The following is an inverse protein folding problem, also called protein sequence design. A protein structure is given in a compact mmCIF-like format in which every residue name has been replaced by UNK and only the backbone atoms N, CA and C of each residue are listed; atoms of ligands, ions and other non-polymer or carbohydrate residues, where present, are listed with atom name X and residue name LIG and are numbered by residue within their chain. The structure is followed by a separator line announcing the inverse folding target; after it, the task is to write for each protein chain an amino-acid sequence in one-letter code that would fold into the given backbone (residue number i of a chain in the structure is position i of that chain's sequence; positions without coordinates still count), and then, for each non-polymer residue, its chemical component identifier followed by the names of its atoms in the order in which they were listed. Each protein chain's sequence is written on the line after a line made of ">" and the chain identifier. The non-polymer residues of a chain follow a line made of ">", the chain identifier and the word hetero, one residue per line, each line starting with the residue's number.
data_IF_010748057335
#
_entry.id   IF_010748057335
#
_cell.length_a   1.000
_cell.length_b   1.000
_cell.length_c   1.000
_cell.angle_alpha   90.00
_cell.angle_beta   90.00
_cell.angle_gamma   90.00
#
_symmetry.space_group_name_H-M   'P 1'
#
loop_
_entity.id
_entity.type
_entity.pdbx_description
1 polymer ?
#
# COMPACT_ATOMS: atom_id res chain seq x y z
N UNK A 1 11.02 -14.20 0.75
CA UNK A 1 10.92 -14.11 2.08
C UNK A 1 10.37 -12.53 2.51
N UNK A 2 9.22 -12.25 3.03
CA UNK A 2 8.91 -11.04 3.15
C UNK A 2 8.36 -10.88 5.01
N UNK A 3 9.20 -11.29 5.90
CA UNK A 3 9.33 -11.24 6.90
C UNK A 3 10.70 -10.65 7.16
N UNK A 4 11.45 -9.50 7.28
CA UNK A 4 12.36 -9.37 8.02
C UNK A 4 12.62 -8.96 9.08
N UNK A 5 11.81 -8.69 9.69
CA UNK A 5 11.76 -8.29 11.16
C UNK A 5 11.00 -9.32 12.28
N UNK A 6 11.82 -10.20 12.49
CA UNK A 6 11.16 -11.41 13.20
C UNK A 6 10.89 -10.96 14.25
N UNK A 7 9.17 -11.02 14.48
CA UNK A 7 8.65 -11.06 16.62
C UNK A 7 8.37 -12.01 16.62
N UNK A 8 8.88 -12.15 18.00
CA UNK A 8 8.14 -13.26 18.87
C UNK A 8 6.87 -12.78 19.50
N UNK A 9 6.69 -13.93 20.39
CA UNK A 9 4.93 -13.82 20.93
C UNK A 9 4.78 -13.00 21.99
N UNK A 10 5.87 -12.93 22.55
CA UNK A 10 6.60 -11.44 23.91
C UNK A 10 6.54 -10.04 22.82
N UNK A 11 7.12 -10.04 21.95
CA UNK A 11 7.37 -8.87 21.57
C UNK A 11 5.56 -8.19 20.37
N UNK A 12 5.17 -9.28 20.28
CA UNK A 12 3.67 -8.57 19.86
C UNK A 12 2.94 -8.56 20.76
N UNK A 13 2.82 -8.72 22.07
CA UNK A 13 2.13 -8.82 23.49
C UNK A 13 2.58 -7.84 23.87
N UNK A 14 4.04 -7.08 23.96
CA UNK A 14 4.35 -6.05 24.26
C UNK A 14 3.55 -5.09 23.48
N UNK A 15 4.25 -5.22 22.10
CA UNK A 15 3.21 -3.82 21.46
C UNK A 15 1.88 -3.97 21.62
N UNK A 16 1.24 -5.10 21.66
CA UNK A 16 -0.63 -5.00 22.03
C UNK A 16 -0.94 -4.04 23.34
N UNK A 17 0.20 -4.22 24.64
CA UNK A 17 -0.37 -3.43 25.62
C UNK A 17 -0.50 -1.50 25.52
N UNK A 18 -0.44 -1.10 24.28
CA UNK A 18 -0.25 0.25 23.80
C UNK A 18 -1.40 0.51 23.26
N UNK A 19 -2.53 -0.78 22.94
CA UNK A 19 -3.72 -0.58 22.22
C UNK A 19 -4.80 -1.39 23.13
N UNK A 20 -5.78 -0.75 22.94
CA UNK A 20 -6.97 -1.66 23.76
C UNK A 20 -7.70 -2.04 22.73
N UNK A 21 -6.94 -3.07 22.77
CA UNK A 21 -8.12 -3.81 21.06
C UNK A 21 -8.41 -5.25 22.07
N UNK A 22 -7.75 -5.58 22.96
CA UNK A 22 -7.87 -7.26 24.01
C UNK A 22 -6.59 -8.03 23.91
N UNK A 23 -6.89 -9.68 23.91
CA UNK A 23 -5.36 -10.49 24.12
C UNK A 23 -5.29 -10.63 23.09
N UNK A 24 -3.82 -11.15 22.59
CA UNK A 24 -3.31 -11.94 21.71
C UNK A 24 -3.67 -13.58 22.07
N UNK A 25 -4.66 -14.13 20.86
CA UNK A 25 -4.75 -15.29 21.20
C UNK A 25 -3.26 -15.94 19.71
N UNK A 26 -3.53 -15.66 18.76
CA UNK A 26 -2.30 -16.45 17.96
C UNK A 26 -1.55 -15.31 16.68
N UNK A 27 -0.64 -15.37 16.35
CA UNK A 27 0.26 -14.68 15.31
C UNK A 27 0.33 -15.74 13.99
N UNK A 28 0.67 -14.80 12.94
CA UNK A 28 1.40 -15.57 11.52
C UNK A 28 2.37 -14.76 10.81
N UNK A 29 3.26 -14.94 10.88
CA UNK A 29 4.05 -13.46 9.72
C UNK A 29 3.53 -14.25 8.41
N UNK A 30 3.42 -13.50 7.63
CA UNK A 30 2.68 -13.05 6.48
C UNK A 30 4.00 -13.19 5.45
N UNK A 31 3.99 -14.28 4.46
CA UNK A 31 5.30 -14.64 3.66
C UNK A 31 5.36 -14.04 2.39
N UNK A 32 4.01 -13.51 2.14
CA UNK A 32 3.47 -12.81 0.82
C UNK A 32 4.15 -11.15 0.82
N UNK A 33 4.17 -10.36 -0.35
CA UNK A 33 5.28 -8.95 -0.36
C UNK A 33 6.55 -9.12 -0.05
N UNK A 34 6.95 -8.07 -0.74
CA UNK A 34 8.78 -7.87 -0.66
C UNK A 34 8.92 -6.46 -0.37
N UNK A 35 8.32 -5.75 0.08
CA UNK A 35 8.83 -4.54 1.09
C UNK A 35 8.61 -3.88 2.53
N UNK A 36 7.27 -5.26 3.34
CA UNK A 36 7.10 -4.49 4.46
C UNK A 36 7.44 -5.92 5.29
N UNK A 37 7.32 -5.86 6.49
CA UNK A 37 7.10 -6.98 7.45
C UNK A 37 5.74 -7.62 7.93
N UNK A 38 4.94 -7.79 7.43
CA UNK A 38 3.64 -8.18 7.90
C UNK A 38 3.34 -8.91 8.79
N UNK A 39 2.32 -9.00 9.87
CA UNK A 39 1.72 -10.21 10.50
C UNK A 39 -0.09 -10.19 10.67
N UNK A 40 -0.40 -11.60 10.45
CA UNK A 40 -1.98 -11.65 11.26
C UNK A 40 -1.60 -11.75 12.41
N UNK A 41 -2.35 -11.09 13.05
CA UNK A 41 -2.91 -10.89 14.19
C UNK A 41 -4.55 -11.43 14.88
N UNK A 42 -4.54 -12.34 15.17
CA UNK A 42 -5.73 -12.97 16.03
C UNK A 42 -5.55 -12.35 17.21
N UNK A 43 -6.29 -11.14 17.87
CA UNK A 43 -6.74 -10.78 18.91
C UNK A 43 -8.03 -10.66 19.53
N UNK A 44 -8.71 -11.24 20.98
CA UNK A 44 -10.03 -11.37 21.18
C UNK A 44 -10.66 -12.35 20.41
N UNK A 45 -10.62 -12.66 19.30
CA UNK A 45 -11.93 -12.80 18.30
C UNK A 45 -11.86 -11.59 16.82
N UNK A 46 -11.16 -10.96 17.25
CA UNK A 46 -10.80 -10.02 15.57
C UNK A 46 -9.31 -10.17 15.49
N UNK A 47 -9.45 -9.96 14.02
CA UNK A 47 -8.32 -10.04 13.48
C UNK A 47 -7.76 -8.90 12.99
N UNK A 48 -6.55 -8.89 12.40
CA UNK A 48 -5.76 -7.40 12.39
C UNK A 48 -4.84 -7.84 11.79
N UNK A 49 -3.55 -6.84 10.84
CA UNK A 49 -2.76 -7.18 10.49
C UNK A 49 -1.66 -5.45 11.19
N UNK A 50 -0.91 -6.31 11.67
CA UNK A 50 0.71 -5.31 12.36
C UNK A 50 1.56 -5.76 10.77
N UNK A 51 1.68 -4.15 10.50
CA UNK A 51 2.86 -3.45 9.61
C UNK A 51 3.64 -3.16 9.97
N UNK A 52 5.33 -3.37 10.05
CA UNK A 52 6.34 -2.89 10.37
C UNK A 52 6.81 -2.48 8.93
N UNK A 53 7.46 -1.19 8.78
CA UNK A 53 7.52 -0.23 7.43
C UNK A 53 8.93 -0.74 7.60
N UNK A 54 9.71 -1.21 6.16
CA UNK A 54 11.12 -1.81 6.18
C UNK A 54 11.66 -0.08 5.06
N UNK A 55 12.50 -0.51 4.78
CA UNK A 55 13.15 0.26 4.10
C UNK A 55 13.07 1.07 2.55
N UNK A 56 12.28 0.82 2.44
CA UNK A 56 11.51 1.42 0.77
C UNK A 56 10.07 2.39 1.18
N UNK A 57 9.57 2.66 2.19
CA UNK A 57 8.58 3.00 2.24
C UNK A 57 9.05 4.42 3.37
N UNK A 58 9.17 5.70 2.64
CA UNK A 58 9.45 6.74 3.70
C UNK A 58 8.61 6.95 4.65
N UNK A 59 9.12 7.00 5.53
CA UNK A 59 8.42 7.57 6.72
C UNK A 59 7.20 8.87 6.86
N UNK A 60 8.01 9.67 6.33
CA UNK A 60 7.00 10.95 5.74
C UNK A 60 5.63 10.83 5.39
N UNK A 61 5.64 10.05 4.22
CA UNK A 61 4.69 9.66 3.50
C UNK A 61 3.24 8.92 4.39
N UNK A 62 3.81 8.08 5.81
CA UNK A 62 2.73 7.33 6.45
C UNK A 62 2.09 7.75 6.87
N UNK A 63 1.85 9.12 6.86
CA UNK A 63 0.60 10.08 7.95
C UNK A 63 -0.55 10.14 6.77
N UNK A 64 0.57 10.39 5.29
CA UNK A 64 -0.86 10.52 4.02
C UNK A 64 -1.77 9.11 3.87
N UNK A 65 -1.34 8.19 4.40
CA UNK A 65 -1.92 6.69 4.01
C UNK A 65 -2.47 6.54 5.17
N UNK A 66 -2.34 6.38 6.49
CA UNK A 66 -3.48 6.50 7.58
C UNK A 66 -4.37 7.58 7.73
N UNK A 67 -4.35 8.56 7.38
CA UNK A 67 -5.31 9.81 7.07
C UNK A 67 -6.54 9.25 5.75
N UNK A 68 -5.76 8.53 4.38
CA UNK A 68 -6.46 8.67 3.54
C UNK A 68 -7.17 7.10 4.48
N UNK A 69 -7.17 6.28 5.07
CA UNK A 69 -7.12 4.86 5.30
C UNK A 69 -8.57 5.28 6.23
N UNK A 70 -8.60 6.44 7.01
CA UNK A 70 -9.21 6.68 7.95
C UNK A 70 -10.36 7.55 7.45
N UNK A 71 -10.12 8.68 6.55
CA UNK A 71 -11.09 9.27 5.79
C UNK A 71 -12.04 8.36 4.89
N UNK A 72 -11.40 7.01 3.95
CA UNK A 72 -11.87 6.31 3.15
C UNK A 72 -13.21 5.71 4.18
N UNK A 73 -12.69 5.15 5.45
CA UNK A 73 -13.88 4.57 5.99
C UNK A 73 -14.87 5.42 6.50
N UNK A 74 -14.50 6.61 7.25
CA UNK A 74 -15.31 7.52 7.36
C UNK A 74 -16.40 7.88 6.68
N UNK A 75 -16.20 7.26 5.67
CA UNK A 75 -17.04 7.63 4.01
C UNK A 75 -17.79 6.23 3.80
N UNK A 76 -17.78 5.32 4.48
CA UNK A 76 -18.17 4.30 4.54
C UNK A 76 -17.36 2.86 3.36
N UNK A 77 -16.28 3.27 2.92
CA UNK A 77 -15.49 2.86 1.69
C UNK A 77 -14.67 1.59 2.50
N UNK A 78 -14.95 0.40 1.71
CA UNK A 78 -14.16 -0.69 2.81
C UNK A 78 -12.79 -0.62 2.29
N UNK A 79 -12.32 -0.25 3.07
CA UNK A 79 -10.20 -0.25 2.84
C UNK A 79 -10.06 -1.13 4.57
N UNK A 80 -9.09 -1.35 4.52
CA UNK A 80 -7.85 -1.63 5.71
C UNK A 80 -8.16 -0.02 7.22
N UNK A 81 -8.52 -0.16 8.09
CA UNK A 81 -8.73 1.07 9.36
C UNK A 81 -7.60 1.30 9.62
N UNK A 82 -6.59 2.21 10.23
CA UNK A 82 -5.81 1.94 11.24
C UNK A 82 -6.98 2.05 12.94
N UNK A 83 -5.78 0.79 13.64
CA UNK A 83 -6.20 0.87 15.04
C UNK A 83 -5.44 2.33 15.61
N UNK A 84 -5.89 2.97 16.22
CA UNK A 84 -5.07 4.18 16.76
C UNK A 84 -4.95 3.53 18.18
N UNK A 85 -3.87 3.82 18.64
CA UNK A 85 -2.70 3.34 20.44
C UNK A 85 -3.69 4.53 21.33
N UNK A 86 -3.32 3.74 22.51
CA UNK A 86 -3.57 4.74 23.96
C UNK A 86 -3.23 6.54 24.18
N UNK A 87 -1.95 6.49 23.24
CA UNK A 87 -1.78 8.00 22.59
C UNK A 87 -2.18 8.49 21.67
N UNK A 88 -3.59 8.24 21.31
CA UNK A 88 -4.17 8.53 20.16
C UNK A 88 -3.31 8.51 18.77
N UNK A 89 -2.07 7.52 18.66
CA UNK A 89 -1.43 7.84 17.23
C UNK A 89 -2.00 6.42 16.24
N UNK A 90 -1.61 6.44 14.96
CA UNK A 90 -2.13 5.43 14.33
C UNK A 90 -0.64 4.77 13.92
N UNK A 91 0.60 5.12 13.70
CA UNK A 91 1.58 5.18 13.23
C UNK A 91 2.76 5.13 14.80
N UNK A 92 3.27 4.43 14.61
CA UNK A 92 4.14 3.97 16.00
C UNK A 92 5.31 3.62 15.79
N UNK A 93 6.59 3.74 16.69
CA UNK A 93 7.78 3.28 16.49
C UNK A 93 8.01 1.88 17.22
N UNK A 94 8.95 0.95 16.30
CA UNK A 94 9.33 -0.59 16.77
C UNK A 94 10.83 0.04 16.53
N UNK A 95 11.32 -0.12 17.10
CA UNK A 95 12.95 -0.62 17.01
C UNK A 95 13.68 0.38 16.20
N UNK A 96 13.65 1.87 15.79
CA UNK A 96 13.61 2.65 14.74
C UNK A 96 12.93 2.77 13.45
N UNK A 97 12.14 1.70 13.55
CA UNK A 97 11.24 1.79 12.40
C UNK A 97 9.85 2.08 12.39
N UNK A 98 8.89 2.76 11.54
CA UNK A 98 7.58 2.92 11.81
C UNK A 98 6.70 1.23 11.74
N UNK A 99 5.40 1.58 12.37
CA UNK A 99 4.95 0.08 12.91
C UNK A 99 3.39 0.56 12.57
N UNK A 100 1.85 0.13 11.99
CA UNK A 100 0.84 0.42 12.17
C UNK A 100 0.14 -0.53 12.37
N UNK A 101 -0.81 -0.83 13.05
CA UNK A 101 -1.83 -1.95 13.33
C UNK A 101 -3.24 -1.26 12.34
N UNK A 102 -3.84 -2.55 11.60
CA UNK A 102 -4.87 -2.05 10.41
C UNK A 102 -6.06 -3.20 10.83
N UNK A 103 -7.50 -2.96 10.76
CA UNK A 103 -8.19 -3.95 10.55
C UNK A 103 -7.74 -4.71 9.24
N UNK A 104 -8.24 -6.15 9.37
CA UNK A 104 -7.95 -7.31 8.33
C UNK A 104 -9.41 -7.04 7.62
N UNK A 105 -9.16 -7.21 6.46
CA UNK A 105 -10.70 -7.14 5.22
C UNK A 105 -10.31 -8.94 5.10
N UNK A 106 -12.12 -9.00 5.63
CA UNK A 106 -11.99 -10.44 4.62
C UNK A 106 -12.47 -10.66 2.96
N UNK A 107 -12.06 -11.43 2.50
CA UNK A 107 -12.14 -11.60 1.39
C UNK A 107 -11.23 -13.00 0.52
N UNK A 108 -11.10 -13.03 -0.63
CA UNK A 108 -10.05 -13.80 -1.11
C UNK A 108 -9.50 -13.17 -2.48
N UNK A 109 -8.31 -13.05 -3.19
CA UNK A 109 -7.52 -12.50 -4.44
C UNK A 109 -8.09 -13.40 -5.18
N UNK A 110 -8.85 -12.97 -6.45
CA UNK A 110 -9.08 -13.84 -7.41
C UNK A 110 -7.71 -13.61 -8.50
N UNK A 111 -7.20 -15.07 -8.88
CA UNK A 111 -6.14 -15.36 -10.40
C UNK A 111 -6.88 -15.28 -11.51
N UNK A 112 -7.78 -14.98 -11.67
CA UNK A 112 -8.44 -15.40 -13.10
C UNK A 112 -9.82 -14.05 -12.79
N UNK A 113 -10.15 -12.79 -13.31
CA UNK A 113 -11.01 -12.00 -13.20
C UNK A 113 -11.57 -12.24 -14.50
N UNK A 114 -13.33 -12.02 -14.31
CA UNK A 114 -14.17 -12.00 -15.14
C UNK A 114 -14.53 -10.37 -15.86
N UNK A 115 -15.30 -10.11 -16.65
CA UNK A 115 -15.65 -9.32 -16.81
C UNK A 115 -16.54 -8.18 -16.03
N UNK A 116 -17.49 -9.18 -15.06
CA UNK A 116 -17.82 -9.08 -14.27
C UNK A 116 -17.35 -8.28 -13.17
N UNK A 117 -15.79 -9.23 -12.82
CA UNK A 117 -15.47 -8.54 -11.58
C UNK A 117 -14.36 -7.32 -12.23
N UNK A 118 -14.25 -7.37 -13.07
CA UNK A 118 -13.61 -5.61 -13.56
C UNK A 118 -14.70 -4.58 -13.65
N UNK A 119 -15.51 -4.68 -13.61
CA UNK A 119 -17.08 -3.76 -13.61
C UNK A 119 -17.50 -3.39 -12.02
N UNK A 120 -16.80 -4.32 -10.81
CA UNK A 120 -17.35 -4.09 -9.76
C UNK A 120 -15.93 -3.22 -9.43
N UNK A 121 -15.03 -3.92 -9.65
CA UNK A 121 -13.51 -2.76 -9.24
C UNK A 121 -13.36 -1.81 -9.96
N UNK A 122 -13.97 -1.53 -11.30
CA UNK A 122 -14.00 -0.15 -11.62
C UNK A 122 -15.15 0.77 -10.72
N UNK A 123 -16.29 0.13 -10.40
CA UNK A 123 -17.41 0.76 -9.91
C UNK A 123 -16.45 1.42 -8.11
N UNK A 124 -16.25 0.63 -8.05
CA UNK A 124 -15.17 0.97 -6.37
C UNK A 124 -14.23 2.33 -6.95
N UNK A 125 -13.52 1.71 -7.65
CA UNK A 125 -12.17 2.83 -7.73
C UNK A 125 -12.97 3.89 -8.28
N UNK A 126 -14.20 4.12 -9.24
CA UNK A 126 -15.15 5.41 -9.37
C UNK A 126 -15.19 5.77 -7.98
N UNK A 127 -15.72 5.11 -6.88
CA UNK A 127 -16.31 5.55 -5.93
C UNK A 127 -15.12 6.04 -4.88
N UNK A 128 -14.24 5.44 -4.54
CA UNK A 128 -12.86 6.04 -4.26
C UNK A 128 -12.59 7.35 -4.56
N UNK A 129 -12.36 7.47 -5.94
CA UNK A 129 -12.23 8.50 -6.60
C UNK A 129 -13.34 9.89 -5.97
N UNK A 130 -14.37 9.45 -6.15
CA UNK A 130 -15.23 10.48 -5.71
C UNK A 130 -15.18 11.06 -4.49
N UNK A 131 -14.90 10.25 -3.24
CA UNK A 131 -14.90 10.04 -1.68
C UNK A 131 -13.70 11.08 -1.77
N UNK A 132 -12.75 11.08 -2.49
CA UNK A 132 -10.96 11.22 -2.04
C UNK A 132 -11.11 12.59 -2.80
N UNK A 133 -12.05 13.12 -3.56
CA UNK A 133 -11.89 14.50 -4.11
C UNK A 133 -12.01 15.82 -3.03
N UNK A 134 -13.11 15.10 -1.66
CA UNK A 134 -12.70 16.59 -0.56
C UNK A 134 -11.62 16.56 -0.12
N UNK A 135 -10.70 15.50 -0.16
CA UNK A 135 -9.96 15.31 1.22
C UNK A 135 -8.37 16.09 0.62
N UNK A 136 -8.49 16.82 1.88
CA UNK A 136 -7.05 17.97 1.92
C UNK A 136 -5.89 17.22 2.49
N UNK A 137 -5.54 15.49 1.59
CA UNK A 137 -4.26 15.04 1.80
C UNK A 137 -3.54 15.49 -0.07
N UNK A 138 -2.54 15.40 -0.08
CA UNK A 138 -1.29 15.42 -1.07
C UNK A 138 -0.43 14.36 -0.75
N UNK A 139 -0.11 13.38 -1.59
CA UNK A 139 1.26 12.92 -1.97
C UNK A 139 1.74 12.95 -3.68
N UNK A 140 2.93 13.47 -3.28
CA UNK A 140 3.95 13.21 -4.65
C UNK A 140 3.61 11.46 -5.05
N UNK A 141 3.34 11.55 -6.28
CA UNK A 141 3.57 10.22 -7.08
C UNK A 141 5.63 10.19 -7.98
N UNK A 142 5.97 9.60 -6.38
CA UNK A 142 7.28 9.24 -7.00
C UNK A 142 7.45 8.38 -8.00
N UNK A 143 6.64 7.56 -8.68
CA UNK A 143 6.69 6.99 -9.82
C UNK A 143 6.02 7.53 -10.97
N UNK A 144 5.86 8.80 -11.17
CA UNK A 144 4.76 9.74 -12.29
C UNK A 144 6.47 10.03 -13.57
N UNK A 145 5.81 10.61 -14.62
CA UNK A 145 6.62 11.34 -15.66
C UNK A 145 7.86 11.59 -15.56
N UNK A 146 8.12 12.64 -14.02
CA UNK A 146 9.01 13.15 -13.75
C UNK A 146 10.16 12.73 -12.96
N UNK A 147 9.60 11.29 -12.56
CA UNK A 147 10.83 10.61 -11.71
C UNK A 147 10.90 9.55 -13.47
N UNK A 148 10.90 9.18 -14.44
CA UNK A 148 11.19 8.25 -15.36
C UNK A 148 12.98 8.55 -16.07
N UNK A 149 12.36 9.91 -16.20
CA UNK A 149 14.51 10.05 -16.65
C UNK A 149 15.26 10.27 -15.49
N UNK A 150 14.98 10.19 -14.27
CA UNK A 150 15.85 9.87 -13.42
C UNK A 150 16.23 8.64 -13.05
N UNK A 151 15.58 7.83 -13.16
CA UNK A 151 15.10 6.38 -13.04
C UNK A 151 15.85 5.62 -14.27
N UNK A 152 15.76 5.99 -15.28
CA UNK A 152 16.28 5.51 -17.10
C UNK A 152 17.40 5.96 -16.90
N UNK A 153 18.27 6.82 -16.51
CA UNK A 153 19.52 7.40 -16.54
C UNK A 153 20.31 6.80 -15.23
N UNK A 154 19.91 6.55 -14.18
CA UNK A 154 20.47 5.78 -12.74
C UNK A 154 20.62 3.81 -13.56
N UNK A 155 19.91 3.82 -14.26
CA UNK A 155 19.90 2.39 -15.13
C UNK A 155 20.95 1.67 -16.27
N UNK A 156 20.98 2.99 -17.28
CA UNK A 156 21.03 2.94 -18.40
C UNK A 156 21.92 2.17 -19.20
N UNK A 157 23.09 2.36 -18.38
CA UNK A 157 24.23 1.39 -18.54
C UNK A 157 24.10 -0.01 -18.78
N UNK A 158 23.48 -0.68 -17.29
CA UNK A 158 22.79 -1.98 -16.94
C UNK A 158 21.80 -2.69 -18.19
N UNK A 159 21.08 -1.48 -18.96
CA UNK A 159 20.20 -1.91 -19.84
C UNK A 159 20.65 -2.57 -21.25
N UNK A 160 21.78 -1.85 -21.30
CA UNK A 160 23.16 -2.36 -22.47
C UNK A 160 23.43 -3.82 -22.57
N UNK A 161 23.65 -4.31 -20.82
CA UNK A 161 24.02 -5.71 -20.74
C UNK A 161 22.73 -6.36 -21.21
N UNK A 162 21.63 -6.35 -21.53
CA UNK A 162 20.22 -6.90 -21.05
C UNK A 162 20.30 -7.19 -22.68
N UNK A 163 20.33 -6.03 -23.19
CA UNK A 163 20.39 -5.83 -25.29
C UNK A 163 20.72 -4.47 -25.37
N UNK A 164 21.51 -4.83 -26.62
CA UNK A 164 22.42 -3.31 -26.90
C UNK A 164 21.46 -2.40 -27.40
N UNK A 165 20.13 -2.07 -27.84
CA UNK A 165 19.66 -1.58 -28.68
C UNK A 165 18.13 -1.01 -27.51
N UNK A 166 18.18 -1.39 -26.26
CA UNK A 166 17.39 -1.59 -24.96
C UNK A 166 17.11 0.36 -24.72
N UNK A 167 18.84 0.65 -24.67
CA UNK A 167 19.25 1.96 -24.09
C UNK A 167 18.12 3.28 -24.87
N UNK A 168 18.82 2.75 -26.11
CA UNK A 168 17.98 3.66 -27.68
C UNK A 168 16.54 3.56 -27.70
N UNK A 169 15.95 2.22 -27.25
CA UNK A 169 14.53 2.12 -27.41
C UNK A 169 13.93 2.57 -26.35
N UNK A 170 14.61 2.74 -24.80
CA UNK A 170 13.86 3.44 -23.79
C UNK A 170 13.68 5.16 -23.80
N UNK A 171 14.91 5.36 -24.21
CA UNK A 171 15.27 6.88 -24.78
C UNK A 171 14.46 7.34 -25.75
N UNK A 172 13.64 7.01 -27.18
CA UNK A 172 13.08 7.58 -27.84
C UNK A 172 11.44 7.50 -27.07
N UNK A 173 10.99 6.56 -26.98
CA UNK A 173 9.83 6.33 -25.74
C UNK A 173 9.83 7.34 -24.82
N UNK A 174 10.68 7.51 -23.76
CA UNK A 174 10.55 8.57 -23.16
C UNK A 174 10.76 10.02 -23.54
N UNK A 175 11.14 10.01 -24.86
CA UNK A 175 11.29 11.56 -25.45
C UNK A 175 9.73 11.55 -26.06
N UNK A 176 8.81 10.88 -26.63
CA UNK A 176 8.18 10.55 -27.15
C UNK A 176 6.71 11.13 -25.90
N UNK A 177 6.58 10.30 -24.66
CA UNK A 177 5.93 10.27 -23.77
C UNK A 177 5.86 11.65 -23.21
N UNK A 178 7.00 12.24 -22.85
CA UNK A 178 7.35 13.43 -21.99
C UNK A 178 6.73 14.59 -23.41
N UNK A 179 7.19 14.71 -24.24
CA UNK A 179 6.57 15.66 -25.55
C UNK A 179 5.21 15.48 -25.33
N UNK A 180 4.56 14.22 -25.30
CA UNK A 180 2.95 14.25 -25.50
C UNK A 180 2.21 14.04 -24.26
N UNK A 181 3.06 13.80 -23.35
CA UNK A 181 2.08 13.62 -22.07
C UNK A 181 0.57 14.77 -21.36
N UNK A 182 0.09 14.36 -21.61
CA UNK A 182 -1.39 15.56 -21.29
C UNK A 182 -1.49 15.84 -20.19
N UNK A 183 -1.44 17.41 -20.18
CA UNK A 183 -1.46 18.44 -19.18
C UNK A 183 -2.58 19.17 -18.50
N UNK A 184 -3.81 18.79 -18.95
CA UNK A 184 -5.32 18.40 -18.87
C UNK A 184 -6.30 17.50 -18.24
N UNK A 185 -5.67 16.77 -17.65
CA UNK A 185 -6.52 15.48 -16.89
C UNK A 185 -6.77 16.04 -15.49
N UNK A 186 -8.08 15.45 -15.28
CA UNK A 186 -8.05 15.10 -13.80
C UNK A 186 -7.04 14.76 -13.07
N UNK A 187 -7.33 15.35 -12.04
CA UNK A 187 -6.11 14.80 -11.07
C UNK A 187 -6.49 14.58 -9.24
N UNK A 188 -6.30 13.75 -8.87
CA UNK A 188 -6.82 13.16 -7.53
C UNK A 188 -6.14 11.92 -6.88
N UNK A 189 -6.50 11.68 -6.27
CA UNK A 189 -5.92 9.99 -5.05
C UNK A 189 -6.16 8.73 -5.83
N UNK A 190 -4.89 8.59 -7.04
CA UNK A 190 -5.44 6.72 -7.18
C UNK A 190 -4.92 5.75 -6.31
N UNK A 191 -5.35 4.66 -6.80
CA UNK A 191 -4.34 3.74 -6.22
C UNK A 191 -3.25 2.78 -6.76
N UNK A 192 -2.92 3.40 -7.97
CA UNK A 192 -1.93 3.64 -9.05
C UNK A 192 -0.97 1.80 -8.88
N UNK A 193 -1.90 0.51 -8.01
CA UNK A 193 -1.29 -0.45 -7.72
C UNK A 193 -1.92 -1.46 -8.27
N UNK A 194 -3.50 -1.75 -8.62
CA UNK A 194 -4.98 -2.35 -8.84
C UNK A 194 -4.19 -3.41 -9.57
N UNK A 195 -3.30 -4.34 -9.40
CA UNK A 195 -3.19 -5.88 -9.49
C UNK A 195 -4.31 -6.73 -8.54
N UNK A 196 -4.20 -7.96 -9.27
CA UNK A 196 -5.61 -8.84 -8.54
C UNK A 196 -5.10 -9.33 -7.59
N UNK A 197 -4.12 -9.87 -6.92
CA UNK A 197 -3.74 -9.84 -5.45
C UNK A 197 -3.67 -8.59 -4.97
N UNK A 198 -4.21 -7.13 -5.12
CA UNK A 198 -4.33 -6.08 -4.42
C UNK A 198 -6.16 -5.90 -4.14
N UNK A 199 -6.61 -6.86 -4.49
CA UNK A 199 -7.92 -6.91 -4.60
C UNK A 199 -8.98 -7.84 -4.20
N UNK A 200 -9.68 -7.91 -2.94
CA UNK A 200 -10.35 -8.96 -2.44
C UNK A 200 -11.45 -8.91 -2.55
N UNK A 201 -12.23 -10.14 -2.88
CA UNK A 201 -13.94 -10.52 -3.47
C UNK A 201 -14.45 -11.19 -2.13
N UNK A 202 -15.16 -11.08 -1.54
CA UNK A 202 -16.25 -11.21 -0.57
C UNK A 202 -17.11 -12.43 -0.65
N UNK A 203 -17.50 -12.48 -1.82
CA UNK A 203 -18.27 -13.44 -2.42
C UNK A 203 -17.85 -13.39 -3.74
N UNK A 204 -18.38 -15.25 -4.28
CA UNK A 204 -17.93 -15.65 -5.43
C UNK A 204 -19.10 -14.87 -6.52
#
# INVERSE_FOLDING_TARGET
>A
MAVYTKLSKENIKEILLNYSIGKLNSYVGIQEGIENTNYFLLVDKKKYILTIYEKRVKSADLPFFSKLMTGLNKADFKCPTPIINNQKKAITDYNSKKMMIVTFLEGKAKRTLTPQNCKLVGAEVAKMHEITKEFDIVRRNDLSIDSWRKLFNSVKDECSKIHSDLPKLIETNLNDVEKNWPKNLPSGIIHADLFNDNIFFQND
#
